data_IF_724991723626
#
_entry.id   IF_724991723626
#
_cell.length_a   1.000
_cell.length_b   1.000
_cell.length_c   1.000
_cell.angle_alpha   90.00
_cell.angle_beta   90.00
_cell.angle_gamma   90.00
#
_symmetry.space_group_name_H-M   'P 1'
#
loop_
_entity.id
_entity.type
_entity.pdbx_description
1 polymer ?
#
# COMPACT_ATOMS: atom_id res chain seq x y z
N UNK A 1 -9.61 4.22 -1.35
CA UNK A 1 -8.45 3.20 -1.77
C UNK A 1 -7.43 2.61 -0.45
N UNK A 2 -6.83 3.89 0.06
CA UNK A 2 -6.47 3.86 1.42
C UNK A 2 -6.45 2.47 1.99
N UNK A 3 -7.78 3.34 2.67
CA UNK A 3 -8.88 2.91 3.77
C UNK A 3 -9.18 1.27 3.32
N UNK A 4 -9.71 0.74 2.33
CA UNK A 4 -9.89 -0.48 1.90
C UNK A 4 -8.78 -1.53 1.96
N UNK A 5 -6.81 -0.98 1.39
CA UNK A 5 -6.19 -1.60 1.49
C UNK A 5 -5.72 -1.91 2.63
N UNK A 6 -5.87 -0.53 3.38
CA UNK A 6 -5.49 -1.43 5.10
C UNK A 6 -6.28 -2.19 5.63
N UNK A 7 -7.86 -2.35 5.75
CA UNK A 7 -8.76 -3.15 5.85
C UNK A 7 -8.22 -4.98 5.52
N UNK A 8 -8.16 -4.81 4.24
CA UNK A 8 -7.58 -6.04 3.52
C UNK A 8 -6.34 -6.63 4.24
N UNK A 9 -5.32 -5.77 4.62
CA UNK A 9 -4.15 -5.97 5.21
C UNK A 9 -4.23 -6.47 6.45
N UNK A 10 -5.16 -5.99 7.47
CA UNK A 10 -5.51 -6.21 8.89
C UNK A 10 -5.89 -7.68 8.96
N UNK A 11 -6.63 -7.84 7.79
CA UNK A 11 -7.86 -8.94 7.64
C UNK A 11 -6.47 -10.01 7.28
N UNK A 12 -6.34 -10.34 6.82
CA UNK A 12 -4.96 -11.07 5.85
C UNK A 12 -5.63 -11.61 4.76
N UNK A 13 -6.20 -10.26 3.98
CA UNK A 13 -6.49 -10.72 2.69
C UNK A 13 -5.58 -10.65 1.25
N UNK A 14 -4.45 -9.80 1.73
CA UNK A 14 -3.62 -9.36 0.65
C UNK A 14 -2.11 -8.95 1.81
N UNK A 15 -1.01 -8.73 0.95
CA UNK A 15 0.44 -9.14 1.82
C UNK A 15 1.17 -7.60 1.35
N UNK A 16 1.91 -7.73 1.75
CA UNK A 16 3.49 -6.31 1.83
C UNK A 16 3.39 -6.32 0.30
N UNK A 17 3.60 -7.32 -0.40
CA UNK A 17 3.96 -7.20 -1.89
C UNK A 17 3.23 -6.75 -2.75
N UNK A 18 1.82 -7.22 -2.08
CA UNK A 18 0.56 -6.59 -3.36
C UNK A 18 0.51 -4.74 -2.76
N UNK A 19 1.01 -4.09 -1.51
CA UNK A 19 0.49 -3.09 -0.95
C UNK A 19 2.03 -2.50 -1.92
N UNK A 20 3.58 -3.01 -2.06
CA UNK A 20 4.04 -2.81 -2.76
C UNK A 20 3.82 -2.31 -3.93
N UNK A 21 3.27 -3.40 -5.11
CA UNK A 21 2.36 -2.87 -6.14
C UNK A 21 1.95 -1.49 -6.40
N UNK A 22 0.58 -1.94 -5.45
CA UNK A 22 0.06 -0.70 -5.40
C UNK A 22 0.75 0.74 -5.22
N UNK A 23 1.96 0.79 -4.37
CA UNK A 23 2.86 1.98 -4.37
C UNK A 23 3.16 2.20 -6.02
N UNK A 24 3.97 1.21 -6.45
CA UNK A 24 4.78 1.57 -7.98
C UNK A 24 3.66 2.11 -8.86
N UNK A 25 2.53 1.55 -9.16
CA UNK A 25 0.87 2.17 -10.17
C UNK A 25 0.99 3.67 -9.19
N UNK A 26 0.88 4.06 -7.89
CA UNK A 26 0.88 5.41 -7.24
C UNK A 26 1.56 6.19 -8.46
N UNK A 27 3.28 5.95 -8.32
CA UNK A 27 4.39 6.60 -8.82
C UNK A 27 3.96 6.96 -10.18
N UNK A 28 3.49 6.16 -10.96
CA UNK A 28 3.10 6.22 -12.28
C UNK A 28 1.93 6.80 -12.77
N UNK A 29 0.90 6.51 -12.01
CA UNK A 29 -0.52 7.39 -12.01
C UNK A 29 -1.23 7.96 -10.64
N UNK A 30 -0.42 9.14 -10.13
CA UNK A 30 -0.92 9.83 -8.97
C UNK A 30 -2.86 9.73 -8.81
N UNK A 31 -2.89 9.25 -7.94
CA UNK A 31 -4.28 8.61 -7.14
C UNK A 31 -5.19 7.49 -7.55
N UNK A 32 -3.67 6.40 -8.38
CA UNK A 32 -4.50 5.34 -8.21
C UNK A 32 -4.27 4.01 -7.36
N UNK A 33 -3.12 4.15 -6.72
CA UNK A 33 -2.49 3.42 -5.29
C UNK A 33 -2.42 4.27 -4.16
N UNK A 34 -1.37 3.53 -3.59
CA UNK A 34 -1.07 4.46 -2.00
C UNK A 34 0.35 5.37 -2.46
N UNK A 35 0.72 5.84 -1.51
CA UNK A 35 2.08 6.91 -1.38
C UNK A 35 2.57 5.70 -0.21
N UNK A 36 4.49 5.78 -0.15
CA UNK A 36 4.83 5.50 0.57
C UNK A 36 5.03 5.47 1.88
N UNK A 37 4.11 6.64 2.61
CA UNK A 37 3.77 7.38 3.62
C UNK A 37 2.77 5.93 4.10
N UNK A 38 1.76 6.27 3.00
CA UNK A 38 0.53 5.33 3.35
C UNK A 38 0.68 3.74 3.61
N UNK A 39 1.99 3.43 3.09
CA UNK A 39 2.39 1.94 3.04
C UNK A 39 2.39 1.89 4.22
N UNK A 40 3.67 3.03 5.01
CA UNK A 40 4.41 2.25 6.02
C UNK A 40 3.03 2.80 7.09
N UNK A 41 2.20 3.69 7.07
CA UNK A 41 0.69 3.45 7.96
C UNK A 41 0.36 2.35 7.58
N UNK A 42 0.19 1.57 6.58
CA UNK A 42 -0.66 0.48 6.71
C UNK A 42 0.81 -0.84 7.54
N UNK A 43 1.58 -0.98 7.08
CA UNK A 43 2.47 -2.23 7.79
C UNK A 43 2.95 -1.92 8.41
N UNK A 44 3.34 -0.91 9.11
CA UNK A 44 4.11 -0.89 10.27
C UNK A 44 5.68 -0.69 9.75
N UNK A 45 5.84 -0.55 8.54
CA UNK A 45 7.65 -0.41 7.88
C UNK A 45 7.91 0.38 6.68
N UNK A 46 8.73 0.87 6.74
CA UNK A 46 9.15 1.90 5.62
C UNK A 46 8.88 1.16 4.38
N UNK A 47 8.67 1.68 3.34
CA UNK A 47 8.87 1.14 1.70
C UNK A 47 10.18 1.20 1.23
N UNK A 48 10.53 -0.41 1.39
CA UNK A 48 11.70 -0.61 0.78
C UNK A 48 11.63 -1.11 -1.08
N UNK A 49 12.03 -0.19 -1.92
CA UNK A 49 11.77 -0.42 -3.65
C UNK A 49 12.59 -1.99 -3.84
#
# INVERSE_FOLDING_TARGET
MYEELKKKYDKGYITKATLKGWVRIERKVKGRGITEEQYEQITGEKYKA
#
